data_IF_719346870019
#
_entry.id   IF_719346870019
#
_cell.length_a   1.000
_cell.length_b   1.000
_cell.length_c   1.000
_cell.angle_alpha   90.00
_cell.angle_beta   90.00
_cell.angle_gamma   90.00
#
_symmetry.space_group_name_H-M   'P 1'
#
loop_
_entity.id
_entity.type
_entity.pdbx_description
1 polymer ?
#
# COMPACT_ATOMS: atom_id res chain seq x y z
N UNK A 1 4.77 -10.95 12.63
CA UNK A 1 5.33 -11.47 11.71
C UNK A 1 6.01 -10.41 10.78
N UNK A 2 7.50 -10.24 10.58
CA UNK A 2 7.88 -9.67 9.98
C UNK A 2 8.27 -9.85 8.56
N UNK A 3 8.26 -9.13 7.26
CA UNK A 3 8.31 -9.49 5.66
C UNK A 3 9.25 -8.46 5.61
N UNK A 4 10.35 -9.43 4.49
CA UNK A 4 11.30 -8.32 3.70
C UNK A 4 11.10 -8.56 2.15
N UNK A 5 11.45 -7.45 1.67
CA UNK A 5 11.52 -7.23 0.13
C UNK A 5 12.85 -6.84 -0.10
N UNK A 6 13.75 -7.71 -0.74
CA UNK A 6 15.21 -7.13 -1.26
C UNK A 6 15.20 -7.10 -2.68
N UNK A 7 16.02 -5.45 -3.20
CA UNK A 7 15.99 -5.30 -4.34
C UNK A 7 17.20 -5.72 -4.73
N UNK A 8 17.67 -6.64 -6.04
CA UNK A 8 19.26 -6.04 -6.57
C UNK A 8 18.77 -5.62 -8.31
N UNK A 9 19.24 -4.90 -8.66
CA UNK A 9 19.62 -3.93 -9.85
C UNK A 9 20.77 -4.35 -10.62
N UNK A 10 20.42 -5.03 -11.46
CA UNK A 10 21.61 -5.70 -12.41
C UNK A 10 21.47 -5.07 -13.65
N UNK A 11 20.78 -3.98 -14.09
CA UNK A 11 20.80 -3.03 -15.37
C UNK A 11 21.64 -2.34 -15.66
N UNK A 12 22.20 -2.26 -16.18
CA UNK A 12 23.90 -1.20 -16.54
C UNK A 12 23.13 0.15 -16.55
N UNK A 13 23.91 1.23 -16.10
CA UNK A 13 23.77 2.78 -16.11
C UNK A 13 22.71 2.76 -16.10
N UNK A 14 21.54 2.36 -15.26
CA UNK A 14 20.56 2.83 -14.72
C UNK A 14 20.55 2.76 -12.93
N UNK A 15 20.09 4.00 -12.23
CA UNK A 15 19.37 3.84 -10.96
C UNK A 15 17.61 2.98 -10.84
N UNK A 16 17.26 1.97 -10.18
CA UNK A 16 15.99 1.78 -10.57
C UNK A 16 15.13 2.05 -9.45
N UNK A 17 13.99 2.73 -9.02
CA UNK A 17 12.88 2.56 -8.72
C UNK A 17 11.91 1.30 -8.15
N UNK A 18 12.42 0.92 -6.91
CA UNK A 18 11.77 -0.61 -7.06
C UNK A 18 10.14 0.22 -5.98
N UNK A 19 9.00 -0.23 -6.81
CA UNK A 19 7.85 -0.30 -5.61
C UNK A 19 7.10 -1.11 -5.21
N UNK A 20 6.61 -1.05 -3.81
CA UNK A 20 5.73 -2.36 -3.04
C UNK A 20 4.28 -1.82 -3.24
N UNK A 21 3.47 -2.80 -3.61
CA UNK A 21 1.96 -2.31 -3.74
C UNK A 21 1.41 -3.07 -3.40
N UNK A 22 -0.23 -2.61 -3.21
CA UNK A 22 -1.28 -3.99 -2.89
C UNK A 22 -2.42 -3.82 -3.63
N UNK A 23 -3.04 -4.61 -4.65
CA UNK A 23 -4.44 -4.93 -5.06
C UNK A 23 -5.41 -5.54 -4.18
N UNK A 24 -6.62 -5.23 -4.44
CA UNK A 24 -7.40 -5.69 -3.23
C UNK A 24 -8.72 -5.91 -3.80
N UNK A 25 -8.77 -7.07 -5.18
CA UNK A 25 -9.34 -7.76 -6.44
C UNK A 25 -11.02 -8.11 -5.65
N UNK A 26 -10.96 -8.25 -4.78
CA UNK A 26 -12.48 -8.29 -3.83
C UNK A 26 -13.18 -7.01 -3.07
N UNK A 27 -12.68 -5.65 -3.63
CA UNK A 27 -12.92 -4.49 -3.08
C UNK A 27 -12.84 -3.50 -4.44
N UNK A 28 -14.08 -3.60 -5.18
CA UNK A 28 -14.54 -2.62 -6.12
C UNK A 28 -14.28 -0.98 -6.10
N UNK A 29 -13.67 -0.33 -6.66
CA UNK A 29 -13.57 1.48 -7.07
C UNK A 29 -12.99 1.57 -5.79
N UNK A 30 -11.62 0.91 -5.50
CA UNK A 30 -10.44 1.67 -5.06
C UNK A 30 -9.36 1.97 -5.80
N UNK A 31 -8.29 3.02 -5.32
CA UNK A 31 -7.14 3.13 -5.89
C UNK A 31 -5.88 2.26 -5.15
N UNK A 32 -5.30 1.25 -5.47
CA UNK A 32 -4.33 0.92 -5.10
C UNK A 32 -2.60 2.12 -5.89
N UNK A 33 -2.25 2.45 -4.29
CA UNK A 33 -1.06 2.90 -4.52
C UNK A 33 0.02 2.73 -3.95
N UNK A 34 1.15 3.11 -4.67
CA UNK A 34 2.80 3.03 -3.69
C UNK A 34 2.68 3.09 -2.59
N UNK A 35 3.02 1.45 -1.92
CA UNK A 35 2.99 1.86 -0.69
C UNK A 35 4.72 1.45 0.56
N UNK A 36 5.40 1.35 -0.27
CA UNK A 36 6.98 1.07 -0.17
C UNK A 36 7.72 1.21 -1.15
N UNK A 37 8.79 1.74 -1.35
CA UNK A 37 9.84 2.02 -2.05
C UNK A 37 11.20 1.83 -1.90
N UNK A 38 12.03 1.77 -2.45
CA UNK A 38 13.72 1.67 -2.04
C UNK A 38 14.32 1.92 -3.66
N UNK A 39 15.47 2.98 -4.62
CA UNK A 39 16.13 3.22 -4.97
C UNK A 39 17.04 2.93 -5.26
N UNK A 40 17.53 1.74 -5.99
CA UNK A 40 19.01 0.90 -6.09
C UNK A 40 19.86 1.23 -7.42
N UNK A 41 20.77 2.11 -7.15
CA UNK A 41 21.80 2.24 -8.24
C UNK A 41 22.27 0.45 -9.06
N UNK A 42 23.07 0.80 -9.94
CA UNK A 42 23.57 -0.10 -11.00
C UNK A 42 24.32 -0.95 -9.90
N UNK A 43 24.36 -2.52 -10.23
CA UNK A 43 25.21 -3.56 -9.31
C UNK A 43 24.69 -3.46 -7.77
N UNK A 44 23.77 -2.80 -7.48
CA UNK A 44 23.24 -2.42 -6.13
C UNK A 44 22.33 -3.12 -5.58
N UNK A 45 22.28 -2.98 -4.21
CA UNK A 45 21.17 -4.12 -3.11
C UNK A 45 20.38 -2.58 -2.16
N UNK A 46 19.02 -2.56 -2.09
CA UNK A 46 18.44 -2.24 -1.21
C UNK A 46 17.03 -3.35 -0.63
N UNK A 47 16.53 -3.02 0.46
CA UNK A 47 15.21 -3.72 0.47
C UNK A 47 14.18 -2.71 1.62
N UNK A 48 13.03 -3.45 1.34
CA UNK A 48 11.48 -2.46 2.21
C UNK A 48 11.78 -3.48 3.44
N UNK A 49 11.12 -3.64 4.64
CA UNK A 49 10.58 -4.21 5.48
C UNK A 49 9.12 -3.93 5.80
N UNK A 50 8.19 -4.83 6.23
CA UNK A 50 6.88 -4.76 6.67
C UNK A 50 6.33 -5.52 7.52
N UNK A 51 5.15 -5.27 8.69
CA UNK A 51 4.67 -6.04 9.03
C UNK A 51 3.03 -5.86 8.89
N UNK A 52 2.49 -7.60 9.35
CA UNK A 52 0.81 -7.46 8.86
C UNK A 52 0.23 -6.92 10.34
N UNK A 53 0.74 -5.49 10.49
CA UNK A 53 -0.44 -4.34 11.02
C UNK A 53 -1.28 -3.23 10.43
N UNK A 54 -2.67 -3.59 10.74
CA UNK A 54 -3.13 -2.52 9.46
C UNK A 54 -3.71 -1.09 10.07
N UNK A 55 -3.77 -0.48 9.44
CA UNK A 55 -3.97 0.85 9.63
C UNK A 55 -5.11 1.46 8.85
N UNK A 56 -6.22 2.33 9.30
CA UNK A 56 -7.18 3.29 8.45
C UNK A 56 -6.99 4.54 8.17
N UNK A 57 -7.16 5.03 7.09
CA UNK A 57 -6.22 6.27 6.43
C UNK A 57 -7.57 7.29 6.18
N UNK A 58 -7.75 8.34 6.91
CA UNK A 58 -7.74 9.91 5.79
C UNK A 58 -6.82 10.32 5.27
N UNK A 59 -6.80 10.78 3.87
CA UNK A 59 -5.93 10.94 3.19
C UNK A 59 -6.41 12.54 2.13
N UNK A 60 -5.73 12.89 1.65
CA UNK A 60 -6.00 14.44 1.06
C UNK A 60 -5.36 13.82 -0.32
N UNK A 61 -6.03 13.90 -1.37
CA UNK A 61 -5.47 14.00 -2.71
C UNK A 61 -4.75 14.97 -3.45
N UNK A 62 -3.57 15.02 -4.27
CA UNK A 62 -3.17 15.79 -4.75
C UNK A 62 -3.13 15.38 -6.59
N UNK A 63 -2.71 15.96 -7.14
CA UNK A 63 -2.89 15.86 -8.06
C UNK A 63 -1.51 17.07 -9.10
N UNK A 64 -0.16 16.31 -9.13
CA UNK A 64 1.02 16.96 -9.90
C UNK A 64 1.32 15.85 -10.88
N UNK A 65 1.97 16.85 -11.96
CA UNK A 65 2.61 16.19 -12.84
C UNK A 65 1.83 15.35 -13.43
N UNK A 66 0.06 15.30 -13.44
CA UNK A 66 -0.60 14.25 -14.68
C UNK A 66 -0.57 12.67 -13.31
N UNK A 67 -0.05 12.67 -12.49
CA UNK A 67 0.01 11.37 -11.27
C UNK A 67 -1.04 11.79 -10.08
N UNK A 68 -1.79 11.16 -10.19
CA UNK A 68 -2.53 10.86 -8.72
C UNK A 68 -2.02 10.40 -7.60
N UNK A 69 -1.67 11.46 -6.46
CA UNK A 69 -1.13 11.25 -5.12
C UNK A 69 -2.24 11.42 -3.91
N UNK A 70 -1.82 10.44 -2.97
CA UNK A 70 -2.53 10.73 -2.09
C UNK A 70 -1.76 10.97 -0.87
N UNK A 71 -1.65 11.97 0.11
CA UNK A 71 -0.94 11.97 1.73
C UNK A 71 -2.08 11.37 2.20
N UNK A 72 -1.57 10.59 3.76
CA UNK A 72 -2.54 10.71 4.85
C UNK A 72 -2.58 11.74 5.82
N UNK A 73 -3.47 12.42 6.02
CA UNK A 73 -3.67 13.28 7.27
C UNK A 73 -3.78 12.57 8.47
N UNK A 74 -4.43 11.74 8.46
CA UNK A 74 -4.53 10.65 9.91
C UNK A 74 -4.37 9.63 9.23
N UNK A 75 -3.40 8.55 10.62
CA UNK A 75 -3.42 6.94 10.17
C UNK A 75 -3.81 7.03 11.11
N UNK A 76 -4.66 5.67 11.89
CA UNK A 76 -4.59 4.93 13.26
C UNK A 76 -4.41 3.41 12.90
N UNK A 77 -3.65 2.90 13.88
CA UNK A 77 -3.91 1.60 13.97
C UNK A 77 -5.31 0.55 13.88
N UNK A 78 -5.57 -0.48 13.72
CA UNK A 78 -6.59 -1.43 13.71
C UNK A 78 -6.25 -2.38 13.18
N UNK A 79 -7.70 -3.42 13.35
CA UNK A 79 -7.91 -4.72 13.02
C UNK A 79 -8.77 -5.05 12.15
N UNK A 80 -8.80 -6.24 11.56
CA UNK A 80 -9.77 -7.05 11.09
C UNK A 80 -10.80 -7.16 11.90
N UNK A 81 -11.96 -7.01 11.14
CA UNK A 81 -13.39 -7.25 11.70
C UNK A 81 -13.58 -5.49 12.33
N UNK A 82 -12.99 -4.83 12.38
CA UNK A 82 -13.24 -3.47 12.85
C UNK A 82 -14.32 -2.62 11.98
N UNK A 83 -15.18 -1.77 12.65
CA UNK A 83 -15.35 -0.59 12.25
C UNK A 83 -14.75 0.75 12.98
N UNK A 84 -15.26 2.26 11.81
CA UNK A 84 -14.73 3.04 12.15
C UNK A 84 -15.62 4.55 11.75
N UNK A 85 -15.97 5.51 12.51
CA UNK A 85 -16.62 6.74 11.61
C UNK A 85 -15.36 7.41 11.36
N UNK A 86 -15.27 8.37 10.25
CA UNK A 86 -15.05 9.79 10.26
C UNK A 86 -16.14 10.80 10.68
N UNK A 87 -15.48 11.39 11.79
CA UNK A 87 -16.18 12.63 12.21
C UNK A 87 -15.46 13.94 12.55
N UNK A 88 -16.13 15.23 12.28
CA UNK A 88 -15.80 16.37 12.98
C UNK A 88 -16.10 16.79 14.34
N UNK A 89 -14.63 17.16 14.72
CA UNK A 89 -15.07 17.03 16.31
C UNK A 89 -13.88 18.31 16.25
N UNK A 90 -14.23 19.18 17.61
CA UNK A 90 -13.82 20.49 17.44
C UNK A 90 -12.57 20.84 16.25
N UNK A 91 -13.55 21.37 15.00
CA UNK A 91 -13.59 21.77 13.71
C UNK A 91 -12.30 20.86 13.00
N UNK A 92 -11.78 19.39 13.59
CA UNK A 92 -10.94 18.92 12.65
C UNK A 92 -11.62 17.27 12.35
N UNK A 93 -11.21 17.15 11.26
CA UNK A 93 -12.12 15.91 10.88
C UNK A 93 -11.07 14.40 11.58
N UNK A 94 -11.76 13.85 12.49
CA UNK A 94 -10.58 12.54 12.66
C UNK A 94 -11.30 10.95 13.18
N UNK A 95 -10.92 10.08 13.43
CA UNK A 95 -11.49 9.11 13.41
C UNK A 95 -12.12 8.59 14.80
N UNK A 96 -12.93 7.86 14.48
CA UNK A 96 -13.45 7.26 16.41
C UNK A 96 -13.87 6.00 15.67
N UNK A 97 -13.27 4.86 16.89
CA UNK A 97 -13.82 3.40 16.71
C UNK A 97 -14.74 3.28 17.51
N UNK A 98 -15.50 4.20 18.21
CA UNK A 98 -16.64 3.83 19.53
C UNK A 98 -18.05 4.03 18.70
N UNK A 99 -17.73 5.01 17.52
CA UNK A 99 -18.91 5.58 16.92
C UNK A 99 -19.93 3.96 16.17
N UNK A 100 -19.05 3.09 16.08
CA UNK A 100 -19.44 2.02 14.95
C UNK A 100 -19.15 0.86 15.51
N UNK A 101 -19.92 -0.22 16.06
CA UNK A 101 -19.39 -1.46 16.38
C UNK A 101 -18.97 -2.91 15.97
N UNK A 102 -18.59 -3.71 15.92
CA UNK A 102 -17.66 -4.66 15.40
C UNK A 102 -18.28 -4.76 14.34
N UNK A 103 -17.87 -5.31 13.25
CA UNK A 103 -18.07 -5.41 11.56
C UNK A 103 -17.97 -6.56 11.72
N UNK A 104 -19.44 -7.61 11.37
CA UNK A 104 -19.80 -8.87 11.20
C UNK A 104 -19.01 -9.74 10.23
N UNK A 105 -17.83 -9.66 9.78
CA UNK A 105 -17.25 -10.24 9.19
C UNK A 105 -15.56 -9.86 9.54
N UNK A 106 -15.23 -10.86 9.60
CA UNK A 106 -13.53 -11.37 9.99
C UNK A 106 -12.60 -10.79 9.56
N UNK A 107 -12.59 -10.01 8.67
CA UNK A 107 -11.49 -9.82 7.32
C UNK A 107 -12.38 -8.51 6.87
N UNK A 108 -12.72 -7.75 7.41
CA UNK A 108 -13.44 -6.09 6.99
C UNK A 108 -12.92 -4.98 7.51
N UNK A 109 -12.42 -4.62 6.80
CA UNK A 109 -12.34 -3.25 7.57
C UNK A 109 -13.75 -2.20 6.61
N UNK A 110 -14.16 -1.42 7.58
CA UNK A 110 -15.42 -0.49 7.26
C UNK A 110 -15.30 1.10 7.95
N UNK A 111 -15.30 2.28 7.48
CA UNK A 111 -15.18 3.71 7.31
C UNK A 111 -16.52 4.00 7.22
N UNK A 112 -17.36 4.68 8.10
CA UNK A 112 -18.20 5.42 7.66
C UNK A 112 -18.30 6.87 8.02
N UNK A 113 -18.15 7.75 6.50
CA UNK A 113 -17.98 9.14 6.50
C UNK A 113 -19.18 9.51 7.43
N UNK A 114 -19.17 10.33 8.48
CA UNK A 114 -20.22 11.06 9.60
C UNK A 114 -19.04 12.06 9.28
N UNK A 115 -18.52 12.69 8.81
CA UNK A 115 -17.89 14.22 9.19
C UNK A 115 -18.84 14.94 7.99
N UNK A 116 -18.28 16.31 7.91
CA UNK A 116 -19.25 17.51 7.29
C UNK A 116 -19.12 17.49 5.85
N UNK A 117 -17.83 16.75 5.31
CA UNK A 117 -17.13 17.25 3.99
C UNK A 117 -17.18 15.70 3.14
N UNK A 118 -17.17 15.37 2.09
CA UNK A 118 -16.61 13.98 1.56
C UNK A 118 -15.02 14.07 1.70
N UNK A 119 -15.01 12.70 2.11
CA UNK A 119 -13.43 12.39 2.45
C UNK A 119 -12.83 11.16 1.51
N UNK A 120 -11.67 11.62 1.32
CA UNK A 120 -11.00 10.03 0.41
C UNK A 120 -10.17 8.69 1.63
N UNK A 121 -10.99 8.25 2.20
CA UNK A 121 -10.82 7.00 3.11
C UNK A 121 -9.97 6.21 2.57
N UNK A 122 -9.40 5.62 3.58
CA UNK A 122 -8.10 4.32 3.22
C UNK A 122 -7.79 3.24 4.01
N UNK A 123 -7.32 2.21 3.64
CA UNK A 123 -6.80 1.34 4.91
C UNK A 123 -4.99 1.16 4.14
N UNK A 124 -4.44 0.47 5.15
CA UNK A 124 -2.78 0.45 4.91
C UNK A 124 -2.13 -0.61 5.70
N UNK A 125 -0.90 -0.85 5.58
CA UNK A 125 -0.46 -2.20 6.67
C UNK A 125 1.00 -1.48 6.73
N UNK A 126 1.63 -1.58 8.21
CA UNK A 126 2.82 -1.12 8.64
C UNK A 126 2.76 0.31 8.92
N UNK A 127 1.50 0.74 9.24
CA UNK A 127 1.33 2.29 9.09
C UNK A 127 1.60 2.95 7.92
N UNK A 128 1.64 2.54 6.87
CA UNK A 128 1.69 3.33 5.89
C UNK A 128 0.27 3.02 4.52
N UNK A 129 -0.28 4.20 4.13
CA UNK A 129 -1.57 4.05 3.43
C UNK A 129 -1.24 2.89 2.30
N UNK A 130 -2.20 2.21 1.85
CA UNK A 130 -2.05 1.49 0.28
C UNK A 130 -3.34 1.18 -0.84
N UNK A 131 -4.45 1.53 0.11
CA UNK A 131 -5.31 1.56 -0.63
C UNK A 131 -6.37 2.68 -0.56
N UNK A 132 -7.10 3.52 -0.89
CA UNK A 132 -8.06 4.55 -0.91
C UNK A 132 -9.17 4.29 -2.09
N UNK A 133 -10.79 4.64 -1.40
CA UNK A 133 -11.72 4.67 -1.72
C UNK A 133 -11.71 6.06 -1.61
N UNK A 134 -12.05 6.74 -3.10
CA UNK A 134 -11.87 8.38 -3.36
C UNK A 134 -13.06 8.45 -3.13
N UNK A 135 -13.56 10.24 -2.83
CA UNK A 135 -14.57 10.61 -2.45
C UNK A 135 -16.41 9.73 -2.06
N UNK A 136 -15.93 9.59 -0.52
CA UNK A 136 -16.74 8.97 0.25
C UNK A 136 -17.38 9.69 0.78
N UNK A 137 -18.57 9.86 0.01
CA UNK A 137 -19.83 11.51 0.34
C UNK A 137 -20.25 10.69 1.87
N UNK A 138 -20.47 12.33 2.32
CA UNK A 138 -21.26 12.68 3.55
C UNK A 138 -22.67 11.37 4.07
N UNK A 139 -22.58 10.55 5.14
CA UNK A 139 -23.28 9.33 5.65
C UNK A 139 -23.08 8.12 4.75
N UNK A 140 -22.09 8.23 3.65
CA UNK A 140 -21.90 6.78 3.24
C UNK A 140 -20.61 5.82 3.67
N UNK A 141 -20.38 4.53 3.35
CA UNK A 141 -19.46 3.83 3.78
C UNK A 141 -18.76 3.37 2.65
N UNK A 142 -16.77 3.61 3.41
CA UNK A 142 -16.02 2.62 2.18
C UNK A 142 -15.75 1.18 3.35
N UNK A 143 -15.76 0.52 2.42
CA UNK A 143 -15.84 -1.09 3.09
C UNK A 143 -14.71 -2.23 2.14
N UNK A 144 -13.78 -2.44 3.10
CA UNK A 144 -12.03 -3.18 2.53
C UNK A 144 -12.61 -4.58 2.89
N UNK A 145 -12.61 -5.28 1.53
CA UNK A 145 -12.22 -6.78 2.35
C UNK A 145 -10.81 -6.86 2.00
N UNK A 146 -10.32 -7.21 2.96
CA UNK A 146 -8.97 -6.92 3.36
C UNK A 146 -8.51 -8.77 3.03
N UNK A 147 -8.38 -8.75 1.45
CA UNK A 147 -7.44 -9.72 1.07
C UNK A 147 -6.35 -9.51 -0.09
N UNK A 148 -5.50 -8.19 0.42
CA UNK A 148 -4.28 -7.97 -0.51
C UNK A 148 -3.66 -9.07 -1.38
N UNK A 149 -3.42 -8.49 -2.86
CA UNK A 149 -2.26 -9.51 -3.68
C UNK A 149 -1.37 -8.48 -3.57
N UNK A 150 -0.40 -8.80 -3.06
CA UNK A 150 1.05 -7.94 -3.42
C UNK A 150 0.98 -8.13 -4.40
N UNK A 151 1.98 -7.02 -5.15
CA UNK A 151 3.15 -6.83 -5.99
C UNK A 151 4.44 -6.18 -5.84
N UNK A 152 5.25 -6.44 -6.90
CA UNK A 152 6.79 -5.43 -7.15
C UNK A 152 6.86 -5.27 -8.01
N UNK A 153 7.25 -3.93 -8.59
CA UNK A 153 7.55 -3.23 -9.64
C UNK A 153 8.28 -1.88 -9.83
N UNK A 154 9.19 -2.18 -10.60
CA UNK A 154 10.30 -1.44 -11.07
C UNK A 154 9.37 0.04 -11.81
N UNK A 155 10.18 1.12 -11.89
CA UNK A 155 9.49 2.37 -11.81
C UNK A 155 10.66 3.28 -12.71
N UNK A 156 10.21 4.27 -13.33
CA UNK A 156 11.36 5.50 -13.53
C UNK A 156 11.28 6.33 -12.58
N UNK A 157 9.97 6.62 -12.04
CA UNK A 157 10.17 7.47 -10.95
C UNK A 157 8.65 7.40 -10.29
N UNK A 158 8.64 6.74 -8.86
CA UNK A 158 7.67 6.43 -7.94
C UNK A 158 7.51 6.89 -6.53
N UNK A 159 6.61 7.82 -5.59
CA UNK A 159 6.39 8.44 -4.61
C UNK A 159 5.45 7.29 -4.07
N UNK A 160 5.69 7.16 -2.69
CA UNK A 160 4.82 6.53 -1.57
C UNK A 160 3.67 7.45 -1.84
N UNK A 161 2.37 6.71 -2.04
CA UNK A 161 1.22 7.13 -1.77
C UNK A 161 0.99 7.54 -3.75
N UNK A 162 1.57 7.76 -4.47
CA UNK A 162 1.10 7.40 -6.07
C UNK A 162 0.33 6.50 -6.03
N UNK A 163 -0.83 7.09 -7.26
CA UNK A 163 -1.63 5.68 -7.68
C UNK A 163 -1.04 4.83 -8.48
N UNK A 164 -0.90 3.79 -8.52
CA UNK A 164 -0.17 2.76 -9.61
C UNK A 164 -1.39 2.34 -10.34
N UNK A 165 -1.07 2.45 -11.93
CA UNK A 165 -1.38 2.74 -13.08
C UNK A 165 -0.32 1.80 -13.53
N UNK A 166 -1.11 0.63 -14.92
CA UNK A 166 -0.26 -0.15 -15.83
C UNK A 166 1.27 0.75 -16.76
N UNK A 167 0.48 1.56 -16.56
CA UNK A 167 1.48 2.76 -18.06
C UNK A 167 2.88 3.55 -17.09
N UNK A 168 2.94 3.74 -15.89
CA UNK A 168 3.73 3.60 -15.14
C UNK A 168 5.13 2.58 -14.77
N UNK A 169 4.80 1.34 -14.82
CA UNK A 169 5.07 0.14 -14.66
C UNK A 169 6.36 -0.27 -16.02
N UNK A 170 7.50 -0.44 -15.72
CA UNK A 170 8.63 -1.34 -16.85
C UNK A 170 8.46 -2.56 -15.95
N UNK A 171 7.75 -3.36 -15.35
CA UNK A 171 8.15 -4.31 -15.17
C UNK A 171 7.08 -4.92 -14.03
N UNK A 172 6.32 -5.49 -13.18
CA UNK A 172 6.33 -6.22 -11.96
C UNK A 172 5.84 -7.65 -11.92
N UNK A 173 5.91 -7.88 -10.63
CA UNK A 173 5.78 -9.30 -10.46
C UNK A 173 4.90 -9.71 -9.19
N UNK A 174 4.03 -10.40 -9.14
CA UNK A 174 3.04 -10.80 -7.96
C UNK A 174 4.08 -11.71 -6.87
N UNK A 175 4.21 -11.06 -5.34
CA UNK A 175 5.08 -11.86 -4.76
C UNK A 175 4.05 -12.63 -3.58
N UNK A 176 4.36 -13.65 -2.91
CA UNK A 176 3.64 -14.65 -2.13
C UNK A 176 4.66 -15.46 -1.01
N UNK A 177 4.42 -15.16 0.16
CA UNK A 177 5.32 -15.51 1.38
C UNK A 177 4.98 -16.71 1.84
N UNK A 178 4.62 -17.95 0.79
CA UNK A 178 3.97 -19.18 1.03
C UNK A 178 5.28 -19.86 2.87
N UNK A 179 5.15 -19.46 3.50
CA UNK A 179 5.86 -19.97 4.42
C UNK A 179 7.44 -19.43 4.77
N UNK A 180 7.58 -18.43 3.89
CA UNK A 180 9.30 -17.60 3.67
C UNK A 180 8.72 -16.26 4.18
N UNK A 181 9.60 -15.69 4.35
CA UNK A 181 9.66 -14.41 5.11
C UNK A 181 10.45 -12.70 4.38
N UNK A 182 11.17 -13.61 3.28
CA UNK A 182 12.05 -12.95 2.58
C UNK A 182 11.15 -13.23 0.99
N UNK A 183 11.41 -12.02 -0.02
CA UNK A 183 11.20 -12.00 -1.16
C UNK A 183 12.45 -11.12 -1.86
N UNK A 184 12.91 -12.07 -2.64
CA UNK A 184 14.51 -11.18 -3.24
C UNK A 184 13.90 -10.60 -4.73
N UNK A 185 13.95 -9.92 -5.05
CA UNK A 185 13.39 -9.24 -6.18
C UNK A 185 15.17 -8.63 -7.51
N UNK A 186 15.15 -9.59 -8.30
CA UNK A 186 16.20 -9.41 -9.25
C UNK A 186 15.98 -8.51 -10.27
N UNK A 187 15.98 -7.24 -10.57
CA UNK A 187 15.51 -6.64 -12.19
C UNK A 187 16.71 -6.76 -13.14
N UNK A 188 16.83 -7.14 -14.17
CA UNK A 188 17.38 -7.30 -15.05
C UNK A 188 17.01 -6.93 -16.58
N UNK A 189 18.21 -6.56 -17.45
CA UNK A 189 17.20 -6.73 -18.93
C UNK A 189 17.67 -7.90 -19.62
N UNK A 190 16.44 -8.67 -20.58
CA UNK A 190 16.32 -9.16 -21.58
C UNK A 190 16.30 -9.15 -23.19
N UNK A 191 17.49 -8.52 -23.20
CA UNK A 191 17.29 -7.25 -24.46
C UNK A 191 17.07 -6.27 -24.28
N UNK A 192 15.96 -5.49 -24.67
CA UNK A 192 15.29 -4.49 -24.53
C UNK A 192 14.38 -4.08 -23.27
N UNK A 193 13.62 -5.46 -22.76
CA UNK A 193 13.12 -5.65 -22.07
C UNK A 193 13.21 -5.84 -20.83
N UNK A 194 12.59 -5.01 -19.29
CA UNK A 194 13.18 -5.18 -17.82
C UNK A 194 12.21 -6.73 -17.78
N UNK A 195 12.67 -7.39 -16.84
CA UNK A 195 12.44 -8.79 -16.26
C UNK A 195 12.79 -8.59 -15.39
N UNK A 196 11.89 -8.98 -14.48
CA UNK A 196 11.70 -9.39 -12.65
C UNK A 196 12.05 -11.17 -12.75
N UNK A 197 12.94 -11.27 -11.97
CA UNK A 197 13.15 -12.65 -10.72
C UNK A 197 12.98 -12.62 -9.57
N UNK A 198 12.02 -13.60 -8.96
CA UNK A 198 11.65 -13.34 -7.71
C UNK A 198 12.03 -14.72 -7.11
N UNK A 199 12.65 -14.90 -5.90
CA UNK A 199 13.43 -15.98 -5.08
C UNK A 199 12.79 -15.66 -3.82
N UNK A 200 12.49 -16.67 -2.74
CA UNK A 200 11.83 -16.77 -1.72
C UNK A 200 13.19 -17.58 -0.95
N UNK A 201 12.66 -16.73 0.98
CA UNK A 201 13.67 -17.55 1.91
C UNK A 201 12.96 -16.94 2.99
N UNK A 202 14.17 -17.19 3.69
CA UNK A 202 13.53 -16.94 5.22
C UNK A 202 14.93 -15.90 5.72
N UNK A 203 14.69 -14.95 6.76
CA UNK A 203 15.48 -14.23 7.72
C UNK A 203 15.05 -14.48 9.12
N UNK A 204 16.19 -14.84 10.01
CA UNK A 204 15.84 -14.78 11.25
C UNK A 204 15.41 -13.11 11.80
N UNK A 205 14.36 -12.80 12.35
CA UNK A 205 14.24 -11.80 13.37
C UNK A 205 14.57 -11.51 14.48
N UNK A 206 15.40 -10.72 14.86
CA UNK A 206 15.88 -10.41 16.19
C UNK A 206 14.65 -10.23 17.14
N UNK A 207 14.20 -11.03 18.14
CA UNK A 207 13.48 -10.89 18.92
C UNK A 207 14.18 -9.91 19.73
N UNK A 208 13.60 -8.44 20.53
CA UNK A 208 14.09 -7.63 21.01
C UNK A 208 13.26 -8.09 22.63
#
# INVERSE_FOLDING_TARGET
MDYFVDFINEVPDETLTFGVYQTFPNTPGIDSVAWLRADVPESGTAGVKFTETYCVVNADYYDDDAKGRYKASQILDTQLGTAWSLIDKDTISQFDKKSVGSSNASNLIVIRNNSKTTASLGIGMSGKLSAIKRKVYVGATAAFKVTPVIYVGVFTDLEVGEVITDDVILSNSKIVFDGNNVATIRAYLKGHQFKLDVTYGNRATASL
#
